data_IF_280719739607
#
_entry.id   IF_280719739607
#
_cell.length_a   1.000
_cell.length_b   1.000
_cell.length_c   1.000
_cell.angle_alpha   90.00
_cell.angle_beta   90.00
_cell.angle_gamma   90.00
#
_symmetry.space_group_name_H-M   'P 1'
#
loop_
_entity.id
_entity.type
_entity.pdbx_description
1 polymer ?
#
# COMPACT_ATOMS: atom_id res chain seq x y z
N UNK A 1 0.02 4.01 -9.58
CA UNK A 1 0.48 2.63 -9.69
C UNK A 1 1.72 2.10 -9.51
N UNK A 2 2.35 1.70 -9.09
CA UNK A 2 3.87 1.10 -8.70
C UNK A 2 4.39 -0.18 -9.59
N UNK A 3 5.17 -0.22 -10.60
CA UNK A 3 5.51 -1.30 -11.49
C UNK A 3 7.37 -1.44 -11.11
N UNK A 4 7.22 -2.72 -11.06
CA UNK A 4 8.51 -3.41 -10.43
C UNK A 4 9.63 -3.63 -11.41
N UNK A 5 9.02 -4.04 -12.70
CA UNK A 5 9.74 -4.33 -13.43
C UNK A 5 10.31 -3.02 -14.59
N UNK A 6 9.78 -2.14 -14.27
CA UNK A 6 9.97 -0.75 -14.58
C UNK A 6 11.61 -0.43 -14.88
N UNK A 7 12.31 -1.00 -15.89
CA UNK A 7 13.39 -0.38 -16.25
C UNK A 7 14.31 0.75 -15.97
N UNK A 8 13.39 1.71 -16.56
CA UNK A 8 13.73 3.06 -16.23
C UNK A 8 13.56 3.53 -14.69
N UNK A 9 12.92 3.19 -13.96
CA UNK A 9 12.33 4.26 -12.70
C UNK A 9 12.40 2.80 -11.21
N UNK A 10 13.23 3.05 -10.95
CA UNK A 10 12.83 1.88 -9.73
C UNK A 10 12.21 2.55 -8.72
N UNK A 11 11.81 1.36 -7.77
CA UNK A 11 10.60 1.47 -6.90
C UNK A 11 10.68 2.55 -5.78
N UNK A 12 12.09 2.95 -5.39
CA UNK A 12 11.77 3.77 -4.01
C UNK A 12 11.82 5.11 -4.89
N UNK A 13 12.27 5.41 -6.62
CA UNK A 13 11.85 6.90 -6.86
C UNK A 13 9.90 6.60 -7.35
N UNK A 14 9.41 5.84 -7.65
CA UNK A 14 8.10 5.90 -8.04
C UNK A 14 6.89 5.95 -6.83
N UNK A 15 7.49 5.38 -5.40
CA UNK A 15 7.46 5.72 -4.32
C UNK A 15 7.20 7.35 -3.80
N UNK A 16 8.38 7.54 -4.41
CA UNK A 16 8.41 9.31 -3.65
C UNK A 16 7.51 9.71 -4.47
N UNK A 17 7.58 10.02 -6.18
CA UNK A 17 6.26 10.24 -6.41
C UNK A 17 4.94 10.30 -5.96
N UNK A 18 4.56 9.33 -5.52
CA UNK A 18 3.13 8.77 -4.93
C UNK A 18 3.19 9.67 -3.74
N UNK A 19 3.97 9.98 -3.25
CA UNK A 19 4.37 10.60 -1.88
C UNK A 19 3.94 9.51 -0.50
N UNK A 20 4.46 8.21 -0.85
CA UNK A 20 4.47 7.01 -0.07
C UNK A 20 5.41 6.48 0.36
N UNK A 21 5.49 5.87 1.38
CA UNK A 21 6.75 4.92 1.92
C UNK A 21 6.87 3.75 0.99
N UNK A 22 8.42 3.40 0.83
CA UNK A 22 8.41 1.91 0.43
C UNK A 22 7.92 0.70 1.18
N UNK A 23 7.76 0.67 2.51
CA UNK A 23 7.78 0.00 3.68
C UNK A 23 6.07 -0.46 3.19
N UNK A 24 5.21 0.39 3.11
CA UNK A 24 3.66 0.56 2.44
C UNK A 24 3.67 -0.13 1.47
N UNK A 25 4.39 -0.26 0.03
CA UNK A 25 4.41 -1.02 -0.92
C UNK A 25 4.53 -2.45 -0.93
N UNK A 26 5.82 -2.96 0.03
CA UNK A 26 5.73 -4.38 0.65
C UNK A 26 4.84 -4.87 1.80
N UNK A 27 4.17 -3.83 2.56
CA UNK A 27 3.04 -4.46 3.38
C UNK A 27 1.83 -4.98 2.98
N UNK A 28 1.56 -6.44 3.43
CA UNK A 28 0.75 -6.78 2.97
C UNK A 28 -0.62 -6.55 4.33
N UNK A 29 -1.42 -6.42 3.67
CA UNK A 29 -2.77 -5.70 4.80
C UNK A 29 -3.14 -7.04 5.46
N UNK A 30 -2.94 -6.73 6.62
CA UNK A 30 -3.94 -7.51 7.88
C UNK A 30 -5.36 -7.21 7.34
N UNK A 31 -6.12 -8.64 7.34
CA UNK A 31 -7.59 -8.51 7.39
C UNK A 31 -8.01 -8.00 8.61
N UNK A 32 -9.10 -7.25 8.46
CA UNK A 32 -10.46 -6.71 9.69
C UNK A 32 -10.78 -7.91 10.60
N UNK A 33 -10.85 -7.51 11.88
CA UNK A 33 -11.90 -8.67 12.58
C UNK A 33 -13.15 -8.41 12.54
N UNK A 34 -13.68 -9.65 12.84
CA UNK A 34 -15.16 -9.62 12.34
C UNK A 34 -16.13 -8.88 13.24
N UNK A 35 -15.40 -8.37 14.49
CA UNK A 35 -15.56 -6.88 15.55
C UNK A 35 -15.47 -5.86 14.89
N UNK A 36 -14.66 -5.50 14.16
CA UNK A 36 -14.03 -4.41 13.55
C UNK A 36 -15.14 -3.89 12.00
N UNK A 37 -15.10 -5.30 11.33
CA UNK A 37 -16.59 -5.49 9.88
C UNK A 37 -17.68 -5.64 10.57
N UNK A 38 -18.03 -5.12 11.61
CA UNK A 38 -19.07 -5.68 11.98
C UNK A 38 -20.18 -4.08 11.87
N UNK A 39 -21.19 -3.95 11.87
CA UNK A 39 -22.30 -2.86 11.71
C UNK A 39 -21.25 -1.15 12.28
N UNK A 40 -21.00 -0.68 11.96
CA UNK A 40 -20.53 0.81 12.46
C UNK A 40 -22.14 1.11 12.68
N UNK A 41 -22.46 1.66 14.06
CA UNK A 41 -23.53 2.40 14.67
C UNK A 41 -23.35 4.14 13.47
N UNK A 42 -24.14 4.48 12.82
CA UNK A 42 -24.80 5.63 12.08
C UNK A 42 -26.00 5.97 12.88
#
# INVERSE_FOLDING_TARGET
MIEPDNANLSISKQCKLLSISRSSFYYEPKGESEMNLGPVAV
#
